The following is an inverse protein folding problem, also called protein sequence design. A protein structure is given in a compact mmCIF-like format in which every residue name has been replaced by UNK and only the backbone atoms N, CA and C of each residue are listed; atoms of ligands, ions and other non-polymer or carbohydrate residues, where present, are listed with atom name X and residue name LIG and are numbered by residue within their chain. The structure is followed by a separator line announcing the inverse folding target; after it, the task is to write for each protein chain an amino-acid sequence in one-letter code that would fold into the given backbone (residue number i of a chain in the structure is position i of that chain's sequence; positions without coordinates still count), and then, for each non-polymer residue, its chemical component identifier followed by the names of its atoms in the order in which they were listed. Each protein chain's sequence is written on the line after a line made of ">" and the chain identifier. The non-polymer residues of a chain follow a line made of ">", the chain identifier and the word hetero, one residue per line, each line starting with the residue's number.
data_IF_123201409891
#
_entry.id   IF_123201409891
#
_cell.length_a   1.000
_cell.length_b   1.000
_cell.length_c   1.000
_cell.angle_alpha   90.00
_cell.angle_beta   90.00
_cell.angle_gamma   90.00
#
_symmetry.space_group_name_H-M   'P 1'
#
loop_
_entity.id
_entity.type
_entity.pdbx_description
1 polymer ?
#
# COMPACT_ATOMS: atom_id res chain seq x y z
N UNK A 1 -2.65 12.82 -6.88
CA UNK A 1 -3.71 11.41 -6.99
C UNK A 1 -3.16 10.31 -6.19
N UNK A 2 -3.57 9.68 -4.62
CA UNK A 2 -3.02 8.51 -4.47
C UNK A 2 -2.88 7.50 -4.95
N UNK A 3 -1.49 6.17 -4.44
CA UNK A 3 -1.81 5.21 -5.62
C UNK A 3 -1.33 4.44 -4.30
N UNK A 4 -1.99 3.17 -3.68
CA UNK A 4 -2.00 2.22 -2.99
C UNK A 4 -1.44 1.17 -3.48
N UNK A 5 -0.28 0.20 -3.44
CA UNK A 5 -0.61 -1.07 -3.86
C UNK A 5 -0.36 -1.66 -3.31
N UNK A 6 -0.71 -3.10 -3.83
CA UNK A 6 -1.57 -4.38 -3.38
C UNK A 6 -0.47 -5.32 -3.90
N UNK A 7 0.23 -5.69 -2.77
CA UNK A 7 1.22 -6.77 -2.72
C UNK A 7 1.50 -8.08 -2.55
N UNK A 8 1.77 -8.96 -2.83
CA UNK A 8 1.65 -10.26 -2.47
C UNK A 8 2.56 -10.83 -1.55
N UNK A 9 3.74 -10.09 -1.25
CA UNK A 9 4.56 -10.51 -0.31
C UNK A 9 5.15 -9.17 0.48
N UNK A 10 5.60 -9.93 2.01
CA UNK A 10 6.28 -8.34 2.77
C UNK A 10 7.80 -8.29 2.70
N UNK A 11 8.49 -8.89 1.97
CA UNK A 11 9.72 -9.08 1.92
C UNK A 11 10.20 -7.21 1.79
N UNK A 12 11.14 -7.37 2.47
CA UNK A 12 11.51 -5.53 3.64
C UNK A 12 12.10 -4.62 2.43
N UNK A 13 11.91 -5.25 1.21
CA UNK A 13 12.79 -4.38 0.13
C UNK A 13 11.15 -3.27 -0.53
N UNK A 14 10.49 -4.17 -0.53
CA UNK A 14 8.51 -4.05 -1.32
C UNK A 14 8.55 -2.38 -0.82
N UNK A 15 8.37 -2.17 0.26
CA UNK A 15 7.72 -0.79 0.64
C UNK A 15 8.89 0.43 -0.30
N UNK A 16 10.00 0.08 -0.13
CA UNK A 16 11.18 1.16 -0.93
C UNK A 16 11.06 0.93 -2.30
N UNK A 17 10.84 -0.22 -2.95
CA UNK A 17 10.58 -0.56 -4.41
C UNK A 17 9.61 0.47 -4.65
N UNK A 18 8.18 0.06 -4.01
CA UNK A 18 6.89 1.04 -4.59
C UNK A 18 7.10 2.77 -3.86
N UNK A 19 7.75 3.13 -3.07
CA UNK A 19 8.06 4.17 -3.09
C UNK A 19 9.07 4.75 -4.11
N UNK A 20 10.13 4.25 -4.32
CA UNK A 20 11.07 4.57 -5.86
C UNK A 20 9.65 4.48 -7.37
N UNK A 21 9.49 3.90 -7.29
CA UNK A 21 7.95 3.52 -8.07
C UNK A 21 6.92 4.73 -8.47
N UNK A 22 6.83 5.65 -7.48
CA UNK A 22 6.02 6.65 -7.30
C UNK A 22 5.01 6.36 -6.37
N UNK A 23 4.81 5.10 -5.78
CA UNK A 23 3.33 4.62 -5.13
C UNK A 23 3.55 5.46 -3.48
N UNK A 24 2.07 5.87 -2.91
CA UNK A 24 2.24 6.76 -1.89
C UNK A 24 1.71 5.47 -0.48
N UNK A 25 1.60 4.22 -0.57
CA UNK A 25 1.06 3.40 0.49
C UNK A 25 1.53 2.35 -0.24
N UNK A 26 1.46 0.82 0.59
CA UNK A 26 1.38 -0.60 0.16
C UNK A 26 0.86 -1.29 1.53
N UNK A 27 -0.42 -1.91 0.95
CA UNK A 27 -1.01 -2.97 1.34
C UNK A 27 -0.58 -4.50 0.57
N UNK A 28 -0.47 -5.36 1.66
CA UNK A 28 -0.58 -6.82 1.27
C UNK A 28 -1.13 -7.90 0.92
N UNK A 29 -1.58 -8.53 0.18
CA UNK A 29 -2.72 -9.91 -0.55
C UNK A 29 -2.99 -10.98 0.26
N UNK A 30 -3.93 -11.49 1.02
CA UNK A 30 -5.46 -11.02 0.66
C UNK A 30 -5.58 -9.97 1.20
N UNK A 31 -5.64 -8.47 1.24
CA UNK A 31 -6.12 -7.24 2.24
C UNK A 31 -7.23 -7.73 3.07
N UNK A 32 -7.36 -7.25 4.30
CA UNK A 32 -8.52 -6.27 5.09
C UNK A 32 -9.26 -5.36 4.76
N UNK A 33 -10.65 -5.46 4.31
CA UNK A 33 -11.13 -4.48 4.16
C UNK A 33 -11.23 -3.04 4.96
N UNK A 34 -10.93 -3.31 6.72
CA UNK A 34 -11.29 -2.09 7.23
C UNK A 34 -9.44 -1.27 6.85
N UNK A 35 -8.24 -2.50 6.80
CA UNK A 35 -7.19 -1.57 6.61
C UNK A 35 -7.33 -0.89 5.47
N UNK A 36 -7.90 -0.90 4.36
CA UNK A 36 -8.08 -0.01 3.18
C UNK A 36 -8.82 1.22 3.67
N UNK A 37 -9.88 1.02 4.27
CA UNK A 37 -10.60 2.02 4.66
C UNK A 37 -9.73 2.92 5.21
N UNK A 38 -9.35 2.57 6.50
CA UNK A 38 -8.16 2.84 7.36
C UNK A 38 -7.02 3.89 6.48
N UNK A 39 -6.44 3.16 5.56
CA UNK A 39 -5.58 4.19 4.68
C UNK A 39 -6.46 4.98 4.08
N UNK A 40 -7.71 4.77 3.26
CA UNK A 40 -8.43 6.04 2.11
C UNK A 40 -8.54 7.27 2.96
N UNK A 41 -9.57 6.87 4.50
CA UNK A 41 -9.09 8.08 5.46
C UNK A 41 -8.38 8.90 5.62
N UNK A 42 -6.73 8.35 5.46
CA UNK A 42 -5.75 9.40 5.55
C UNK A 42 -5.49 10.55 4.52
N UNK A 43 -5.93 9.60 3.25
CA UNK A 43 -5.44 10.29 1.89
C UNK A 43 -6.95 11.50 1.57
N UNK A 44 -7.80 11.61 2.63
CA UNK A 44 -9.52 12.47 2.92
C UNK A 44 -9.06 13.69 3.27
#
# INVERSE_FOLDING_TARGET
>A
MPIIAVTASTSVDIDSLCKEAGMDDVMLKPFDFDDLISKLVHYF
#
